data_IF_637629447075
#
_entry.id   IF_637629447075
#
_cell.length_a   1.000
_cell.length_b   1.000
_cell.length_c   1.000
_cell.angle_alpha   90.00
_cell.angle_beta   90.00
_cell.angle_gamma   90.00
#
_symmetry.space_group_name_H-M   'P 1'
#
loop_
_entity.id
_entity.type
_entity.pdbx_description
1 polymer ?
#
# COMPACT_ATOMS: atom_id res chain seq x y z
N UNK A 1 -4.49 7.06 11.37
CA UNK A 1 -3.03 6.64 11.41
C UNK A 1 -2.41 7.70 11.12
N UNK A 2 -1.23 7.41 12.62
CA UNK A 2 0.07 8.76 12.51
C UNK A 2 1.30 7.82 11.52
N UNK A 3 1.93 8.29 11.12
CA UNK A 3 3.34 7.89 10.73
C UNK A 3 4.33 6.82 11.68
N UNK A 4 3.93 6.93 12.38
CA UNK A 4 4.51 5.90 13.53
C UNK A 4 3.79 5.06 13.40
N UNK A 5 2.63 4.85 13.74
CA UNK A 5 1.62 3.59 13.25
C UNK A 5 1.45 3.20 11.99
N UNK A 6 1.98 4.30 10.67
CA UNK A 6 1.50 3.29 9.47
C UNK A 6 3.42 2.28 9.25
N UNK A 7 4.44 3.14 9.82
CA UNK A 7 5.55 2.33 9.96
C UNK A 7 5.38 0.57 11.06
N UNK A 8 5.18 0.80 11.96
CA UNK A 8 4.58 -0.16 12.40
C UNK A 8 3.94 -1.49 12.09
N UNK A 9 2.59 -1.24 11.44
CA UNK A 9 1.88 -2.00 10.71
C UNK A 9 2.30 -2.62 9.41
N UNK A 10 3.34 -1.84 8.94
CA UNK A 10 4.13 -2.44 7.88
C UNK A 10 5.42 -3.17 8.19
N UNK A 11 5.79 -3.34 9.24
CA UNK A 11 6.78 -4.45 10.06
C UNK A 11 6.15 -5.13 10.51
N UNK A 12 4.71 -5.73 10.15
CA UNK A 12 4.13 -6.70 11.17
C UNK A 12 3.68 -6.86 10.86
N UNK A 13 2.42 -6.59 9.88
CA UNK A 13 1.65 -6.77 8.23
C UNK A 13 2.23 -7.84 7.53
N UNK A 14 1.96 -8.85 6.92
CA UNK A 14 2.22 -9.68 6.31
C UNK A 14 1.76 -9.23 4.70
N UNK A 15 2.97 -9.01 4.10
CA UNK A 15 2.02 -7.80 2.69
C UNK A 15 2.56 -8.95 1.59
N UNK A 16 1.52 -9.11 0.69
CA UNK A 16 1.25 -9.84 -0.49
C UNK A 16 2.53 -9.03 -1.72
N UNK A 17 3.34 -10.44 -2.34
CA UNK A 17 4.37 -9.38 -3.51
C UNK A 17 3.48 -8.53 -4.17
N UNK A 18 2.23 -8.57 -4.47
CA UNK A 18 1.14 -8.01 -5.25
C UNK A 18 0.12 -7.90 -4.98
N UNK A 19 -0.35 -6.47 -4.39
CA UNK A 19 -1.76 -5.80 -3.99
C UNK A 19 -2.04 -4.72 -5.37
N UNK A 20 -3.67 -5.00 -5.87
CA UNK A 20 -4.17 -4.08 -6.70
C UNK A 20 -5.40 -3.68 -6.07
N UNK A 21 -5.05 -2.41 -5.71
CA UNK A 21 -5.89 -1.30 -5.56
C UNK A 21 -7.01 -0.92 -5.68
N UNK A 22 -6.92 -1.10 -7.22
CA UNK A 22 -8.57 -0.79 -7.80
C UNK A 22 -8.90 -1.78 -9.09
N UNK A 23 -10.08 -1.55 -9.79
CA UNK A 23 -10.37 -2.33 -10.94
C UNK A 23 -9.61 -2.53 -12.29
N UNK A 24 -8.79 -1.29 -12.43
CA UNK A 24 -8.39 -1.01 -13.72
C UNK A 24 -7.04 -0.48 -13.88
N UNK A 25 -6.39 -0.09 -13.12
CA UNK A 25 -5.14 0.30 -13.06
C UNK A 25 -4.17 0.26 -12.22
N UNK A 26 -3.52 -0.63 -11.21
CA UNK A 26 -2.09 -0.46 -10.42
C UNK A 26 -2.30 -1.77 -9.87
N UNK A 27 -1.59 -2.43 -10.00
CA UNK A 27 -1.01 -3.74 -9.67
C UNK A 27 0.55 -2.78 -8.95
N UNK A 28 0.70 -3.19 -7.43
CA UNK A 28 2.01 -2.41 -6.95
C UNK A 28 2.46 -3.57 -6.66
N UNK A 29 3.93 -3.85 -6.67
CA UNK A 29 4.62 -4.57 -5.84
C UNK A 29 4.62 -3.93 -4.23
N UNK A 30 4.13 -4.46 -3.28
CA UNK A 30 3.64 -3.89 -2.28
C UNK A 30 4.70 -3.74 -1.66
N UNK A 31 5.85 -4.44 -1.63
CA UNK A 31 7.15 -4.34 -0.44
C UNK A 31 7.95 -3.15 -1.79
N UNK A 32 8.26 -2.88 -2.75
CA UNK A 32 8.81 -1.83 -2.98
C UNK A 32 8.22 -0.77 -2.92
N UNK A 33 6.74 -0.21 -2.69
CA UNK A 33 5.94 0.51 -2.74
C UNK A 33 5.73 1.35 -1.40
N UNK A 34 5.89 -0.12 -0.20
CA UNK A 34 5.73 0.23 0.61
C UNK A 34 7.08 1.45 1.12
N UNK A 35 8.41 0.52 0.92
CA UNK A 35 9.15 0.76 1.13
C UNK A 35 9.74 2.33 0.57
N UNK A 36 9.65 2.88 -0.81
CA UNK A 36 9.82 3.97 -1.37
C UNK A 36 8.73 4.67 -0.79
N UNK A 37 7.52 4.95 -0.42
CA UNK A 37 6.76 5.46 0.02
C UNK A 37 7.22 5.74 1.53
N UNK A 38 7.41 5.17 2.58
CA UNK A 38 8.22 5.31 3.97
C UNK A 38 9.34 5.74 3.49
N UNK A 39 10.72 5.60 2.62
CA UNK A 39 11.69 6.46 2.66
C UNK A 39 11.23 7.82 2.38
N UNK A 40 10.54 8.33 1.13
CA UNK A 40 9.90 9.44 0.70
C UNK A 40 9.17 9.86 1.80
N UNK A 41 8.71 9.52 2.75
CA UNK A 41 8.40 9.96 4.30
C UNK A 41 8.95 10.59 5.43
N UNK A 42 9.98 9.66 5.15
CA UNK A 42 11.35 9.97 6.00
C UNK A 42 12.05 11.22 5.28
N UNK A 43 12.64 11.12 4.53
CA UNK A 43 13.08 12.35 3.49
C UNK A 43 12.46 13.68 3.38
N UNK A 44 11.47 13.58 3.52
CA UNK A 44 10.09 14.88 2.83
C UNK A 44 9.13 14.26 4.45
N UNK A 45 9.07 14.98 5.39
CA UNK A 45 7.33 14.98 6.09
C UNK A 45 6.59 15.47 5.71
N UNK A 46 6.51 16.64 4.41
CA UNK A 46 5.95 17.28 4.51
C UNK A 46 4.73 16.44 2.65
N UNK A 47 5.46 15.79 2.66
CA UNK A 47 4.58 15.09 1.55
C UNK A 47 3.33 14.24 1.71
N UNK A 48 2.57 15.01 1.69
CA UNK A 48 1.36 14.32 1.98
C UNK A 48 0.99 13.20 1.04
N UNK A 49 1.48 13.26 -0.02
CA UNK A 49 1.21 12.02 -0.62
C UNK A 49 1.89 10.54 -0.49
N UNK A 50 2.69 10.69 0.24
CA UNK A 50 3.32 9.28 0.41
C UNK A 50 2.47 8.88 1.30
N UNK A 51 2.01 9.63 2.40
CA UNK A 51 1.40 8.93 3.44
C UNK A 51 -0.01 8.48 2.99
N UNK A 52 -0.52 9.44 2.36
CA UNK A 52 -1.89 8.80 1.57
C UNK A 52 -1.97 7.49 0.52
N UNK A 53 -0.75 7.84 -0.05
CA UNK A 53 -0.13 6.03 -0.32
C UNK A 53 -0.23 4.75 0.27
N UNK A 54 0.66 5.05 1.30
CA UNK A 54 0.46 4.10 2.16
C UNK A 54 -0.60 3.62 3.19
N UNK A 55 -1.66 4.49 3.36
CA UNK A 55 -3.02 4.61 3.99
C UNK A 55 -3.79 3.75 2.80
N UNK A 56 -3.87 3.70 1.78
CA UNK A 56 -4.86 3.40 0.48
C UNK A 56 -3.99 1.75 0.55
N UNK A 57 -2.90 1.61 0.53
CA UNK A 57 -1.90 0.44 0.69
C UNK A 57 -2.97 -0.78 1.76
N UNK A 58 -2.78 -0.10 2.97
CA UNK A 58 -3.33 -0.69 4.46
C UNK A 58 -5.37 -0.70 3.85
N UNK A 59 -5.68 0.15 3.87
CA UNK A 59 -7.04 0.32 3.49
C UNK A 59 -7.48 -1.11 2.65
N UNK A 60 -6.27 -1.32 1.16
CA UNK A 60 -6.26 -2.58 0.57
C UNK A 60 -6.01 -3.42 1.09
N UNK A 61 -5.11 -3.96 1.96
CA UNK A 61 -4.92 -5.09 2.96
C UNK A 61 -5.93 -5.61 3.57
N UNK A 62 -6.35 -4.47 4.37
CA UNK A 62 -7.95 -4.56 5.42
C UNK A 62 -9.09 -4.97 4.39
N UNK A 63 -9.17 -4.40 3.27
CA UNK A 63 -10.33 -4.75 2.42
C UNK A 63 -9.79 -4.94 1.14
N UNK A 64 -9.18 -6.49 1.44
CA UNK A 64 -8.64 -6.94 -0.52
C UNK A 64 -9.75 -6.86 -1.39
N UNK A 65 -9.69 -6.24 -2.30
CA UNK A 65 -10.78 -6.13 -3.40
C UNK A 65 -11.15 -7.45 -4.09
N UNK A 66 -12.74 -8.20 -3.54
CA UNK A 66 -13.24 -9.41 -3.98
C UNK A 66 -14.07 -9.01 -5.67
N UNK A 67 -13.70 -7.92 -6.43
CA UNK A 67 -13.81 -8.19 -7.97
C UNK A 67 -13.98 -9.39 -8.52
N UNK A 68 -14.30 -9.44 -9.39
CA UNK A 68 -14.35 -11.01 -10.10
C UNK A 68 -13.18 -11.13 -10.63
N UNK A 69 -12.66 -12.46 -10.28
CA UNK A 69 -11.33 -13.47 -10.93
C UNK A 69 -11.85 -12.62 -12.52
N UNK A 70 -10.32 -11.64 -12.93
CA UNK A 70 -10.04 -11.90 -14.22
C UNK A 70 -10.52 -13.06 -14.89
N UNK A 71 -11.21 -13.01 -15.55
CA UNK A 71 -11.88 -14.76 -16.52
C UNK A 71 -10.03 -15.23 -16.75
N UNK A 72 -9.13 -16.05 -16.63
CA UNK A 72 -8.70 -16.87 -17.46
C UNK A 72 -8.98 -17.34 -18.76
N UNK A 73 -8.90 -16.38 -20.03
CA UNK A 73 -9.40 -17.39 -20.97
C UNK A 73 -7.90 -18.21 -21.85
#
# INVERSE_FOLDING_TARGET
MTEQELIAYFETANLPETLRLDRASTQFEVKEAVARNIEIMQTDLKNSNAKHRLMMIVHALEHPYSGPEIPSR
#
